data_IF_830870770677
#
_entry.id   IF_830870770677
#
_cell.length_a   1.000
_cell.length_b   1.000
_cell.length_c   1.000
_cell.angle_alpha   90.00
_cell.angle_beta   90.00
_cell.angle_gamma   90.00
#
_symmetry.space_group_name_H-M   'P 1'
#
loop_
_entity.id
_entity.type
_entity.pdbx_description
1 polymer ?
#
# COMPACT_ATOMS: atom_id res chain seq x y z
N UNK A 1 -14.99 39.05 32.76
CA UNK A 1 -14.37 39.24 31.14
C UNK A 1 -13.82 38.41 31.29
N UNK A 2 -14.80 38.11 29.86
CA UNK A 2 -14.56 36.98 28.80
C UNK A 2 -13.69 37.21 27.84
N UNK A 3 -12.91 36.46 27.51
CA UNK A 3 -11.50 35.80 26.09
C UNK A 3 -12.03 34.99 25.41
N UNK A 4 -12.69 35.19 24.29
CA UNK A 4 -12.94 34.26 23.74
C UNK A 4 -11.78 33.14 22.91
N UNK A 5 -11.87 32.24 22.54
CA UNK A 5 -10.53 31.22 22.22
C UNK A 5 -11.09 31.44 20.86
N UNK A 6 -10.09 31.49 19.81
CA UNK A 6 -10.37 31.90 17.99
C UNK A 6 -9.65 30.10 18.01
N UNK A 7 -10.39 29.70 17.28
CA UNK A 7 -10.98 28.41 16.73
C UNK A 7 -9.84 28.35 15.37
N UNK A 8 -8.85 28.13 14.58
CA UNK A 8 -8.23 28.28 13.37
C UNK A 8 -8.01 26.96 13.06
N UNK A 9 -8.95 27.20 11.96
CA UNK A 9 -8.82 25.45 10.89
C UNK A 9 -7.68 25.96 10.27
N UNK A 10 -6.44 25.13 10.02
CA UNK A 10 -5.84 24.69 9.15
C UNK A 10 -5.71 24.37 8.17
N UNK A 11 -6.20 25.46 7.14
CA UNK A 11 -6.04 24.99 5.81
C UNK A 11 -4.49 25.15 4.87
N UNK A 12 -4.35 23.49 4.76
CA UNK A 12 -3.55 22.69 4.51
C UNK A 12 -3.07 23.65 3.28
N UNK A 13 -2.01 24.81 2.63
CA UNK A 13 -1.44 25.58 1.50
C UNK A 13 -1.13 24.29 1.04
N UNK A 14 -1.31 24.16 -0.15
CA UNK A 14 -0.20 23.34 -1.69
C UNK A 14 0.53 24.42 -2.15
N UNK A 15 1.91 23.61 -2.19
CA UNK A 15 3.07 23.86 -3.25
C UNK A 15 2.81 24.30 -4.00
N UNK A 16 3.33 25.43 -5.18
CA UNK A 16 3.09 25.96 -6.04
C UNK A 16 3.09 24.79 -7.68
N UNK A 17 2.79 24.16 -8.24
CA UNK A 17 2.77 23.47 -9.39
C UNK A 17 3.88 24.23 -10.64
N UNK A 18 4.99 23.02 -10.37
CA UNK A 18 5.97 23.40 -11.56
C UNK A 18 5.21 22.72 -12.73
N UNK A 19 4.58 23.97 -13.63
CA UNK A 19 4.36 23.65 -14.75
C UNK A 19 5.46 22.79 -15.76
N UNK A 20 4.91 22.00 -16.66
CA UNK A 20 5.29 20.87 -17.10
C UNK A 20 4.29 19.76 -17.98
N UNK A 21 3.67 20.47 -19.23
CA UNK A 21 3.21 19.56 -20.17
C UNK A 21 3.44 18.49 -20.13
N UNK A 22 3.03 17.53 -19.69
CA UNK A 22 2.95 15.98 -20.00
C UNK A 22 1.97 16.00 -21.03
N UNK A 23 1.77 15.67 -22.23
CA UNK A 23 0.35 14.96 -22.51
C UNK A 23 -0.02 13.94 -22.26
N UNK A 24 -0.78 13.61 -21.71
CA UNK A 24 -1.81 13.08 -21.04
C UNK A 24 -2.22 12.17 -22.21
N UNK A 25 -1.90 10.75 -21.85
CA UNK A 25 -2.15 9.47 -22.96
C UNK A 25 -3.31 9.34 -22.66
N UNK A 26 -4.54 9.15 -23.62
CA UNK A 26 -6.04 9.40 -23.33
C UNK A 26 -5.22 7.60 -22.28
N UNK A 27 -6.47 7.39 -21.28
CA UNK A 27 -6.88 6.47 -20.70
C UNK A 27 -8.06 5.60 -21.32
N UNK A 28 -7.40 4.55 -21.97
CA UNK A 28 -8.55 3.79 -22.40
C UNK A 28 -9.58 3.34 -22.32
N UNK A 29 -10.35 3.74 -22.46
CA UNK A 29 -12.11 3.80 -22.42
C UNK A 29 -12.32 1.88 -21.56
N UNK A 30 -13.16 1.88 -20.58
CA UNK A 30 -13.43 0.88 -20.34
C UNK A 30 -14.42 -0.12 -21.32
N UNK A 31 -13.54 -1.07 -21.52
CA UNK A 31 -14.68 -2.00 -22.35
C UNK A 31 -15.81 -2.27 -21.49
N UNK A 32 -17.60 -2.76 -22.21
CA UNK A 32 -18.40 -3.30 -21.92
C UNK A 32 -18.05 -4.66 -21.11
N UNK A 33 -18.80 -5.15 -19.70
CA UNK A 33 -18.73 -6.45 -19.36
C UNK A 33 -18.78 -7.64 -20.44
N UNK A 34 -18.20 -8.59 -21.22
CA UNK A 34 -18.10 -8.99 -21.80
C UNK A 34 -19.08 -10.03 -21.65
N UNK A 35 -19.77 -10.52 -20.60
CA UNK A 35 -20.50 -11.53 -20.76
C UNK A 35 -22.21 -11.22 -19.67
N UNK A 36 -22.27 -9.53 -19.84
CA UNK A 36 -23.40 -9.01 -19.23
C UNK A 36 -23.80 -9.15 -17.97
N UNK A 37 -22.50 -9.18 -16.54
CA UNK A 37 -22.78 -9.75 -15.57
C UNK A 37 -22.64 -7.76 -14.86
N UNK A 38 -23.61 -8.03 -13.61
CA UNK A 38 -23.95 -6.62 -13.23
C UNK A 38 -22.37 -6.24 -12.67
N UNK A 39 -21.98 -5.08 -12.65
CA UNK A 39 -20.72 -4.51 -12.05
C UNK A 39 -20.33 -4.00 -10.55
N UNK A 40 -19.87 -4.43 -9.90
CA UNK A 40 -19.18 -3.48 -8.74
C UNK A 40 -17.94 -2.71 -9.17
N UNK A 41 -17.96 -1.49 -8.80
CA UNK A 41 -16.63 -0.78 -8.84
C UNK A 41 -16.06 -0.02 -7.58
N UNK A 42 -15.13 -0.79 -7.16
CA UNK A 42 -14.77 -0.65 -5.92
C UNK A 42 -13.55 0.49 -6.28
N UNK A 43 -14.01 1.52 -5.49
CA UNK A 43 -12.49 2.81 -5.91
C UNK A 43 -11.71 3.29 -4.79
N UNK A 44 -9.98 2.99 -5.26
CA UNK A 44 -9.05 3.14 -4.11
C UNK A 44 -7.74 3.73 -4.89
N UNK A 45 -7.81 5.10 -5.77
CA UNK A 45 -6.70 5.52 -6.93
C UNK A 45 -5.62 5.45 -6.06
N UNK A 46 -4.61 4.78 -5.21
CA UNK A 46 -3.81 5.13 -5.06
C UNK A 46 -2.46 3.76 -4.66
N UNK A 47 -1.60 3.44 -3.84
CA UNK A 47 -0.54 3.03 -3.95
C UNK A 47 -1.12 1.25 -3.50
N UNK A 48 0.64 0.59 -3.75
CA UNK A 48 0.35 -1.11 -3.60
C UNK A 48 -0.47 -1.31 -1.88
N UNK A 49 0.35 -0.77 -1.16
CA UNK A 49 0.25 -0.82 0.37
C UNK A 49 -1.36 -0.95 0.61
N UNK A 50 -2.34 0.19 -0.13
CA UNK A 50 -3.36 0.57 0.08
C UNK A 50 -4.45 -0.20 -0.63
N UNK A 51 -3.66 -0.64 -1.72
CA UNK A 51 -4.29 -2.13 -2.51
C UNK A 51 -4.37 -3.48 -1.10
N UNK A 52 -4.02 -3.44 -0.52
CA UNK A 52 -3.00 -4.69 0.13
C UNK A 52 -3.90 -4.61 1.26
N UNK A 53 -3.94 -3.51 2.04
CA UNK A 53 -5.20 -3.16 3.28
C UNK A 53 -6.44 -3.23 3.14
N UNK A 54 -6.78 -2.73 1.48
CA UNK A 54 -8.47 -3.33 1.09
C UNK A 54 -8.82 -4.58 0.68
N UNK A 55 -8.20 -5.49 0.66
CA UNK A 55 -8.32 -6.99 0.10
C UNK A 55 -9.37 -7.71 0.53
N UNK A 56 -9.12 -7.37 2.82
CA UNK A 56 -10.16 -7.92 3.60
C UNK A 56 -11.39 -7.37 2.69
N UNK A 57 -11.67 -6.17 2.49
CA UNK A 57 -13.42 -5.85 2.37
C UNK A 57 -13.45 -6.42 0.55
N UNK A 58 -12.59 -6.21 -0.35
CA UNK A 58 -12.75 -7.22 -1.69
C UNK A 58 -13.06 -8.13 -1.73
N UNK A 59 -12.78 -9.18 -1.09
CA UNK A 59 -12.89 -10.65 -0.67
C UNK A 59 -14.44 -10.59 0.11
N UNK A 60 -14.59 -9.75 0.92
CA UNK A 60 -16.02 -10.04 1.58
C UNK A 60 -16.74 -9.44 0.06
N UNK A 61 -16.49 -8.54 -0.83
CA UNK A 61 -17.40 -8.00 -1.49
C UNK A 61 -17.64 -9.63 -2.61
N UNK A 62 -16.47 -9.99 -3.19
CA UNK A 62 -16.52 -10.99 -3.43
C UNK A 62 -17.42 -12.10 -3.31
N UNK A 63 -17.50 -12.53 -2.23
CA UNK A 63 -17.92 -13.15 -1.22
C UNK A 63 -19.86 -13.50 -1.27
N UNK A 64 -20.07 -11.93 -1.07
CA UNK A 64 -21.40 -11.67 -1.20
C UNK A 64 -21.84 -11.10 -2.37
N UNK A 65 -21.25 -11.09 -3.91
CA UNK A 65 -21.84 -10.86 -5.31
C UNK A 65 -20.95 -11.55 -5.94
N UNK A 66 -20.98 -12.81 -5.85
CA UNK A 66 -19.95 -13.94 -6.87
C UNK A 66 -20.31 -13.97 -7.54
N UNK A 67 -21.66 -13.85 -8.37
CA UNK A 67 -22.34 -13.46 -10.08
C UNK A 67 -21.93 -11.54 -10.56
N UNK A 68 -20.66 -11.21 -9.76
CA UNK A 68 -20.71 -9.69 -10.06
C UNK A 68 -19.57 -9.63 -10.85
N UNK A 69 -18.88 -8.94 -11.88
CA UNK A 69 -17.60 -8.79 -12.42
C UNK A 69 -16.86 -6.99 -11.21
N UNK A 70 -16.18 -7.36 -10.17
CA UNK A 70 -15.45 -6.62 -9.30
C UNK A 70 -14.76 -5.91 -10.27
N UNK A 71 -14.61 -4.34 -10.42
CA UNK A 71 -13.43 -3.64 -11.00
C UNK A 71 -12.92 -3.08 -9.57
N UNK A 72 -11.43 -2.44 -9.71
CA UNK A 72 -11.04 -1.76 -8.92
C UNK A 72 -10.14 -0.46 -9.99
N UNK A 73 -10.89 0.67 -9.49
CA UNK A 73 -10.69 1.77 -9.52
C UNK A 73 -9.28 2.23 -9.07
N UNK A 74 -7.71 2.24 -9.87
CA UNK A 74 -6.87 2.93 -9.62
C UNK A 74 -5.50 2.79 -10.80
N UNK A 75 -4.13 3.00 -10.54
CA UNK A 75 -3.18 3.16 -11.15
C UNK A 75 -3.15 1.69 -12.43
N UNK A 76 -2.51 1.89 -13.53
CA UNK A 76 -2.39 0.86 -14.40
C UNK A 76 -1.57 -0.39 -13.79
N UNK A 77 -0.28 0.74 -13.30
CA UNK A 77 0.88 -0.41 -12.61
C UNK A 77 0.51 -1.22 -11.68
N UNK A 78 -1.19 -1.41 -11.03
CA UNK A 78 -1.34 -2.03 -10.20
C UNK A 78 -1.93 -3.39 -10.78
N UNK A 79 -1.98 -3.05 -12.08
CA UNK A 79 -2.77 -4.43 -13.05
C UNK A 79 -2.58 -5.52 -12.31
N UNK A 80 -1.12 -6.38 -12.21
CA UNK A 80 -0.64 -7.88 -11.74
C UNK A 80 -0.81 -8.24 -10.57
N UNK A 81 -1.50 -7.12 -9.74
CA UNK A 81 -1.91 -7.70 -8.69
C UNK A 81 -3.31 -8.23 -8.61
N UNK A 82 -4.26 -7.79 -9.55
CA UNK A 82 -5.94 -8.06 -9.52
C UNK A 82 -5.58 -9.91 -9.01
N UNK A 83 -5.71 -10.87 -10.41
CA UNK A 83 -5.68 -11.96 -9.90
C UNK A 83 -5.16 -12.64 -8.96
N UNK A 84 -4.43 -11.79 -7.81
CA UNK A 84 -3.56 -12.52 -6.92
C UNK A 84 -4.50 -12.42 -5.58
N UNK A 85 -5.66 -11.47 -5.45
CA UNK A 85 -6.06 -10.82 -5.06
C UNK A 85 -7.65 -11.78 -4.49
N UNK A 86 -8.15 -12.71 -5.44
CA UNK A 86 -8.83 -13.54 -5.41
C UNK A 86 -10.23 -12.80 -5.16
N UNK A 87 -9.97 -11.66 -5.56
CA UNK A 87 -11.69 -11.00 -5.56
C UNK A 87 -11.90 -10.39 -6.72
N UNK A 88 -10.78 -9.97 -7.08
CA UNK A 88 -11.30 -8.43 -7.80
C UNK A 88 -11.00 -8.80 -9.63
N UNK A 89 -11.73 -8.84 -10.60
CA UNK A 89 -11.95 -9.29 -11.66
C UNK A 89 -11.11 -8.68 -13.29
N UNK A 90 -10.66 -7.20 -12.74
CA UNK A 90 -10.18 -6.54 -13.37
C UNK A 90 -9.54 -5.03 -12.90
N UNK A 91 -8.61 -4.32 -13.55
CA UNK A 91 -8.34 -3.08 -12.56
C UNK A 91 -9.13 -2.07 -13.80
N UNK A 92 -9.65 -0.83 -13.23
CA UNK A 92 -10.27 0.12 -14.35
C UNK A 92 -8.94 1.14 -13.79
N UNK A 93 -8.10 1.76 -15.10
CA UNK A 93 -7.28 2.47 -14.85
C UNK A 93 -7.73 3.44 -14.55
N UNK A 94 -6.89 4.35 -13.64
CA UNK A 94 -7.37 6.00 -12.85
C UNK A 94 -5.89 6.42 -13.06
N UNK A 95 -5.46 7.60 -13.20
CA UNK A 95 -4.48 8.70 -12.65
C UNK A 95 -4.79 9.29 -10.99
N UNK A 96 -5.67 9.08 -10.61
CA UNK A 96 -5.95 9.32 -9.40
C UNK A 96 -7.32 9.94 -9.22
N UNK A 97 -7.78 10.94 -8.34
CA UNK A 97 -9.42 11.39 -8.24
C UNK A 97 -9.15 12.99 -9.34
N UNK A 98 -8.11 13.75 -9.95
CA UNK A 98 -8.15 14.75 -10.71
C UNK A 98 -8.91 14.48 -11.91
N UNK A 99 -9.02 13.30 -12.93
CA UNK A 99 -9.97 13.26 -13.66
C UNK A 99 -11.12 12.35 -13.60
N UNK A 100 -12.02 12.37 -14.43
CA UNK A 100 -13.22 11.64 -14.24
C UNK A 100 -12.82 9.89 -14.48
N UNK A 101 -13.80 9.14 -13.38
CA UNK A 101 -13.30 7.96 -14.35
C UNK A 101 -14.02 7.56 -15.32
N UNK A 102 -13.21 6.60 -16.24
CA UNK A 102 -13.43 6.31 -17.95
C UNK A 102 -14.30 5.13 -17.49
N UNK A 103 -15.36 5.57 -17.66
CA UNK A 103 -16.72 4.23 -17.37
C UNK A 103 -17.89 5.24 -17.96
N UNK A 104 -18.86 4.54 -18.02
CA UNK A 104 -20.35 5.26 -18.60
C UNK A 104 -20.95 5.33 -17.78
N UNK A 105 -21.86 6.44 -17.94
CA UNK A 105 -23.20 6.84 -16.79
C UNK A 105 -23.67 5.84 -16.68
N UNK A 106 -24.11 5.32 -15.17
CA UNK A 106 -24.93 4.33 -15.09
C UNK A 106 -24.86 3.08 -15.70
N UNK A 107 -23.68 2.67 -15.62
CA UNK A 107 -22.93 1.34 -16.12
C UNK A 107 -23.02 -0.06 -14.35
N UNK A 108 -22.63 0.89 -13.59
CA UNK A 108 -22.24 0.05 -12.09
C UNK A 108 -23.06 -0.03 -11.78
N UNK A 109 -23.42 -0.84 -11.07
CA UNK A 109 -24.72 -1.67 -10.42
C UNK A 109 -24.27 -0.96 -8.75
N UNK A 110 -22.87 -0.99 -7.84
CA UNK A 110 -22.65 -0.97 -6.59
C UNK A 110 -21.61 -0.23 -6.61
N UNK A 111 -20.99 0.92 -6.55
CA UNK A 111 -19.98 1.84 -6.48
C UNK A 111 -19.74 1.66 -5.14
N UNK A 112 -18.34 1.26 -4.66
CA UNK A 112 -17.75 1.32 -3.25
C UNK A 112 -16.39 2.29 -3.08
N UNK A 113 -16.38 3.20 -2.40
CA UNK A 113 -15.78 4.28 -1.42
C UNK A 113 -14.67 4.00 -0.61
N UNK A 114 -13.61 2.98 -1.58
CA UNK A 114 -12.45 2.51 -0.17
C UNK A 114 -11.14 3.49 -0.52
N UNK A 115 -11.61 5.10 -1.03
CA UNK A 115 -10.28 5.89 -0.92
C UNK A 115 -10.38 6.72 0.34
N UNK A 116 -11.66 6.87 0.43
CA UNK A 116 -11.60 7.93 1.79
C UNK A 116 -13.13 8.29 2.48
N UNK A 117 -12.87 9.23 3.20
CA UNK A 117 -14.27 10.14 3.41
C UNK A 117 -14.63 11.59 2.64
N UNK A 118 -13.04 11.62 2.10
CA UNK A 118 -13.14 13.46 1.75
C UNK A 118 -14.48 13.54 0.41
N UNK A 119 -14.53 14.61 -0.13
CA UNK A 119 -15.69 14.72 -0.82
C UNK A 119 -15.26 14.70 -2.14
N UNK A 120 -14.06 14.71 -2.56
CA UNK A 120 -13.39 14.56 -4.51
C UNK A 120 -13.79 12.77 -4.25
N UNK A 121 -13.36 11.79 -3.65
CA UNK A 121 -13.61 10.59 -4.18
C UNK A 121 -15.31 10.12 -4.18
N UNK A 122 -16.06 10.62 -3.48
CA UNK A 122 -17.41 10.59 -3.46
C UNK A 122 -18.08 11.05 -4.99
N UNK A 123 -17.50 12.47 -5.19
CA UNK A 123 -17.87 13.28 -6.55
C UNK A 123 -17.77 12.55 -7.62
N UNK A 124 -16.27 11.64 -7.70
CA UNK A 124 -15.98 10.84 -8.82
C UNK A 124 -16.88 9.42 -9.32
N UNK A 125 -17.41 8.86 -7.46
CA UNK A 125 -18.32 8.19 -7.44
C UNK A 125 -19.77 8.01 -7.82
N UNK A 126 -19.92 9.46 -7.78
CA UNK A 126 -21.39 10.06 -8.02
C UNK A 126 -21.54 10.59 -9.59
N UNK A 127 -20.40 11.45 -9.98
CA UNK A 127 -20.38 11.24 -11.68
C UNK A 127 -20.70 9.78 -12.04
N UNK A 128 -20.60 8.60 -12.32
CA UNK A 128 -20.74 7.36 -12.78
C UNK A 128 -21.94 7.18 -12.81
N UNK A 129 -22.91 8.02 -12.15
CA UNK A 129 -24.73 7.31 -11.67
C UNK A 129 -24.46 6.21 -11.37
N UNK A 130 -23.77 5.37 -10.60
CA UNK A 130 -24.13 4.01 -9.44
C UNK A 130 -25.41 3.84 -9.26
N UNK A 131 -25.98 2.48 -9.46
CA UNK A 131 -27.45 2.49 -8.93
C UNK A 131 -27.64 2.35 -7.34
N UNK A 132 -26.67 1.51 -6.63
CA UNK A 132 -26.17 1.58 -5.47
C UNK A 132 -25.01 1.92 -4.86
N UNK A 133 -24.91 2.53 -3.25
CA UNK A 133 -23.44 3.36 -3.28
C UNK A 133 -23.01 2.58 -1.44
N UNK A 134 -21.57 2.85 -1.36
CA UNK A 134 -21.36 2.04 0.16
C UNK A 134 -19.95 2.71 0.32
N UNK A 135 -19.99 3.76 1.30
CA UNK A 135 -19.08 4.69 1.87
C UNK A 135 -19.44 4.85 3.25
N UNK A 136 -18.43 5.80 3.60
CA UNK A 136 -18.66 6.49 4.70
C UNK A 136 -19.93 7.38 5.24
N UNK A 137 -20.45 7.76 6.04
CA UNK A 137 -21.48 8.81 6.16
C UNK A 137 -21.15 10.11 5.73
N UNK A 138 -21.58 10.74 4.73
CA UNK A 138 -21.85 12.16 4.39
C UNK A 138 -23.08 12.89 4.02
N UNK A 139 -22.86 13.86 3.56
CA UNK A 139 -24.49 14.34 2.87
C UNK A 139 -24.41 13.72 1.48
N UNK A 140 -26.17 12.82 1.58
CA UNK A 140 -26.07 11.83 0.05
C UNK A 140 -25.61 10.60 0.52
N UNK A 141 -25.22 10.37 1.71
CA UNK A 141 -24.45 8.98 1.51
C UNK A 141 -24.46 8.21 3.02
N UNK A 142 -24.98 7.36 3.49
CA UNK A 142 -25.27 6.52 4.23
C UNK A 142 -24.11 5.70 4.47
N UNK A 143 -23.94 5.50 5.76
CA UNK A 143 -22.64 4.46 5.86
C UNK A 143 -21.75 4.54 7.16
N UNK A 144 -20.77 4.03 8.04
CA UNK A 144 -20.13 4.39 9.51
C UNK A 144 -19.81 5.76 9.36
N UNK A 145 -19.59 6.78 10.65
CA UNK A 145 -18.91 7.84 10.89
C UNK A 145 -17.23 7.11 10.80
N UNK A 146 -16.82 8.44 10.19
CA UNK A 146 -15.34 7.96 9.65
C UNK A 146 -14.39 8.41 11.27
N UNK A 147 -13.73 7.25 11.37
CA UNK A 147 -13.18 7.03 12.72
C UNK A 147 -11.53 7.07 12.49
N UNK A 148 -10.89 7.89 13.08
CA UNK A 148 -9.03 7.76 13.15
C UNK A 148 -8.82 6.99 14.17
N UNK A 149 -7.17 6.83 13.69
CA UNK A 149 -6.61 5.98 14.97
C UNK A 149 -7.05 4.34 14.97
N UNK A 150 -7.83 4.22 13.69
CA UNK A 150 -7.79 2.39 13.78
C UNK A 150 -7.09 2.06 12.61
N UNK A 151 -7.16 0.53 12.37
CA UNK A 151 -6.22 -0.09 11.22
C UNK A 151 -6.83 0.06 10.01
N UNK A 152 -6.11 -0.15 8.95
CA UNK A 152 -6.67 0.62 7.28
C UNK A 152 -7.64 -0.67 7.66
N UNK A 153 -7.16 -2.10 7.47
CA UNK A 153 -7.39 -3.14 6.87
C UNK A 153 -9.05 -3.20 7.46
N UNK A 154 -8.87 -2.93 9.13
CA UNK A 154 -9.91 -2.73 9.82
C UNK A 154 -11.15 -1.59 9.48
N UNK A 155 -10.97 -0.57 9.05
CA UNK A 155 -11.83 0.63 8.18
C UNK A 155 -12.51 -0.34 7.13
N UNK A 156 -11.62 -0.53 5.91
CA UNK A 156 -12.03 -1.16 4.85
C UNK A 156 -13.52 -2.24 5.00
N UNK A 157 -12.70 -3.11 6.28
CA UNK A 157 -13.51 -4.56 6.52
C UNK A 157 -14.71 -4.03 7.01
N UNK A 158 -14.63 -3.27 8.20
CA UNK A 158 -15.63 -2.73 8.72
C UNK A 158 -16.82 -1.68 8.01
N UNK A 159 -16.22 -1.09 6.92
CA UNK A 159 -16.99 -0.34 6.16
C UNK A 159 -17.86 -1.21 5.41
N UNK A 160 -17.76 -2.22 4.63
CA UNK A 160 -18.19 -2.98 4.01
C UNK A 160 -19.61 -4.09 4.84
N UNK A 161 -18.83 -4.25 5.60
CA UNK A 161 -19.74 -5.04 6.69
C UNK A 161 -20.97 -4.12 7.47
N UNK A 162 -20.71 -2.65 7.67
CA UNK A 162 -21.78 -1.85 7.87
C UNK A 162 -22.89 -1.54 6.95
N UNK A 163 -22.52 -2.02 5.87
CA UNK A 163 -23.34 -2.15 4.33
C UNK A 163 -23.89 -3.49 4.43
N UNK A 164 -23.49 -4.61 5.19
CA UNK A 164 -24.01 -5.47 5.22
C UNK A 164 -23.40 -6.73 4.40
N UNK A 165 -22.05 -7.07 4.00
CA UNK A 165 -20.99 -7.57 3.72
C UNK A 165 -20.27 -7.81 4.62
N UNK A 166 -20.16 -9.10 5.23
CA UNK A 166 -19.14 -9.57 6.20
C UNK A 166 -17.87 -9.47 5.96
N UNK A 167 -16.84 -8.98 6.19
CA UNK A 167 -15.69 -9.01 5.78
C UNK A 167 -14.81 -9.32 6.98
N UNK A 168 -13.41 -10.05 7.24
CA UNK A 168 -12.56 -10.16 7.74
C UNK A 168 -11.53 -9.54 7.69
N UNK A 169 -11.45 -8.46 8.55
CA UNK A 169 -10.08 -7.48 8.59
C UNK A 169 -8.68 -8.65 8.34
N UNK A 170 -8.80 -9.84 8.96
CA UNK A 170 -7.41 -10.70 8.88
C UNK A 170 -7.55 -11.54 7.28
N UNK A 171 -8.37 -11.57 7.05
CA UNK A 171 -8.34 -11.85 5.33
C UNK A 171 -7.92 -11.31 4.52
N UNK A 172 -6.25 -11.19 4.64
CA UNK A 172 -5.28 -10.16 4.23
C UNK A 172 -4.46 -11.37 2.92
N UNK A 173 -4.75 -12.32 3.11
CA UNK A 173 -3.97 -13.21 2.13
C UNK A 173 -4.06 -13.11 0.64
N UNK A 174 -2.63 -13.09 0.05
CA UNK A 174 -3.32 -13.28 -1.82
C UNK A 174 -2.50 -14.79 -1.86
N UNK A 175 -2.99 -15.14 -3.27
CA UNK A 175 -2.07 -15.68 -4.17
C UNK A 175 -0.84 -15.89 -4.58
N UNK A 176 -0.04 -16.59 -4.65
CA UNK A 176 1.45 -16.80 -4.60
C UNK A 176 1.33 -16.89 -6.60
N UNK A 177 1.69 -15.48 -7.37
CA UNK A 177 1.62 -15.73 -8.60
C UNK A 177 2.14 -16.78 -9.03
N UNK A 178 2.43 -17.04 -10.27
CA UNK A 178 2.23 -17.99 -10.77
C UNK A 178 3.54 -17.57 -12.08
N UNK A 179 4.96 -17.27 -11.57
CA UNK A 179 6.02 -16.71 -11.53
C UNK A 179 7.82 -17.19 -11.16
N UNK A 180 8.62 -17.21 -12.21
CA UNK A 180 9.89 -17.83 -11.23
C UNK A 180 10.47 -16.77 -10.65
N UNK A 181 10.08 -17.04 -9.23
CA UNK A 181 10.90 -16.41 -8.18
C UNK A 181 12.88 -16.41 -8.68
N UNK A 182 12.86 -15.02 -8.70
CA UNK A 182 14.77 -15.08 -9.09
C UNK A 182 15.28 -15.28 -7.67
N UNK A 183 15.14 -15.13 -6.74
CA UNK A 183 15.86 -15.45 -5.49
C UNK A 183 14.98 -15.93 -4.53
N UNK A 184 14.88 -17.09 -4.48
CA UNK A 184 14.40 -18.04 -3.53
C UNK A 184 15.08 -18.29 -2.20
N UNK A 185 14.55 -17.79 -0.98
CA UNK A 185 14.67 -17.77 0.21
C UNK A 185 15.59 -16.68 0.88
N UNK A 186 16.27 -15.19 -0.02
CA UNK A 186 16.78 -14.53 0.01
C UNK A 186 15.93 -13.51 1.25
N UNK A 187 16.69 -12.75 1.81
CA UNK A 187 16.68 -11.62 2.73
C UNK A 187 16.18 -10.23 1.53
N UNK A 188 15.43 -9.90 1.36
CA UNK A 188 14.56 -8.91 0.66
C UNK A 188 14.75 -8.00 1.31
N UNK A 189 15.55 -6.81 1.33
CA UNK A 189 15.83 -5.23 1.54
C UNK A 189 15.02 -4.55 0.71
N UNK A 190 14.24 -3.77 1.27
CA UNK A 190 13.60 -2.39 0.28
C UNK A 190 13.89 -1.45 0.63
N UNK A 191 14.15 -0.51 0.02
CA UNK A 191 15.26 0.50 0.54
C UNK A 191 14.35 1.78 -0.19
N UNK A 192 13.65 1.42 -0.24
CA UNK A 192 12.22 2.47 -1.18
C UNK A 192 11.33 3.16 -0.34
N UNK A 193 10.91 4.43 -0.65
CA UNK A 193 9.77 4.57 -0.39
C UNK A 193 9.05 5.71 -0.80
N UNK A 194 7.82 6.18 -1.07
CA UNK A 194 6.90 7.46 -1.67
C UNK A 194 7.74 8.73 -1.17
N UNK A 195 7.89 8.86 -0.06
CA UNK A 195 8.30 10.26 0.69
C UNK A 195 9.49 10.18 1.72
N UNK A 196 10.11 10.79 1.59
CA UNK A 196 11.41 10.89 2.56
C UNK A 196 11.20 10.94 4.35
N UNK A 197 10.38 11.09 4.59
CA UNK A 197 9.69 10.47 5.78
C UNK A 197 10.03 9.28 6.09
N UNK A 198 9.57 8.35 5.07
CA UNK A 198 10.20 6.85 5.31
C UNK A 198 11.18 6.48 4.92
N UNK A 199 12.32 7.48 4.60
CA UNK A 199 13.59 7.00 4.32
C UNK A 199 14.28 6.69 5.35
N UNK A 200 14.67 5.49 5.34
CA UNK A 200 15.39 4.93 6.89
C UNK A 200 17.27 5.48 6.13
N UNK A 201 18.19 5.24 6.83
CA UNK A 201 19.57 6.33 6.16
C UNK A 201 20.27 5.04 5.58
N UNK A 202 20.62 5.14 4.25
CA UNK A 202 21.34 3.97 3.69
C UNK A 202 22.47 3.56 4.22
N UNK A 203 23.24 4.42 5.06
CA UNK A 203 24.70 3.33 6.28
C UNK A 203 24.06 2.58 7.00
N UNK A 204 22.72 2.71 6.94
CA UNK A 204 22.23 1.33 8.61
C UNK A 204 21.68 0.12 7.85
N UNK A 205 20.93 0.64 6.36
CA UNK A 205 20.84 -0.66 5.43
C UNK A 205 22.01 -1.03 5.37
N UNK A 206 23.07 -0.45 4.71
CA UNK A 206 23.98 -0.92 4.05
C UNK A 206 24.48 -2.13 5.39
N UNK A 207 24.66 -1.52 6.68
CA UNK A 207 25.29 -1.76 8.00
C UNK A 207 24.46 -3.62 8.07
N UNK A 208 22.79 -3.53 8.20
CA UNK A 208 22.48 -5.07 8.10
C UNK A 208 22.63 -5.45 7.15
N UNK A 209 22.79 -5.49 6.22
CA UNK A 209 22.79 -6.11 4.58
C UNK A 209 24.05 -6.52 4.80
N UNK A 210 25.15 -5.91 5.13
CA UNK A 210 26.72 -6.28 5.01
C UNK A 210 26.52 -7.89 6.48
N UNK A 211 25.94 -7.04 7.59
CA UNK A 211 26.36 -8.46 8.27
C UNK A 211 25.48 -9.64 8.20
N UNK A 212 24.38 -9.30 7.42
CA UNK A 212 23.45 -10.81 7.08
C UNK A 212 23.93 -11.51 5.92
N UNK A 213 24.77 -10.68 4.88
CA UNK A 213 25.57 -11.42 3.79
C UNK A 213 27.04 -12.25 4.26
N UNK A 214 27.25 -11.54 5.37
CA UNK A 214 28.21 -12.08 6.13
C UNK A 214 27.91 -13.42 6.88
N UNK A 215 26.86 -13.41 7.37
CA UNK A 215 26.60 -14.38 7.79
C UNK A 215 26.19 -15.53 6.82
N UNK A 216 26.24 -15.40 5.47
CA UNK A 216 25.71 -16.65 4.36
C UNK A 216 24.66 -16.08 3.64
N UNK A 217 23.86 -15.37 4.67
CA UNK A 217 22.72 -14.92 3.96
C UNK A 217 22.45 -14.47 2.17
N UNK A 218 21.38 -14.88 1.43
CA UNK A 218 21.66 -14.43 0.21
C UNK A 218 20.54 -13.21 0.43
N UNK A 219 21.56 -11.73 0.11
CA UNK A 219 20.48 -11.06 0.24
C UNK A 219 20.10 -9.89 -1.32
N UNK A 220 19.04 -9.61 -1.06
CA UNK A 220 18.00 -8.74 -2.40
C UNK A 220 17.55 -7.15 -2.38
N UNK A 221 18.41 -6.21 -2.81
CA UNK A 221 17.62 -4.86 -2.64
C UNK A 221 16.77 -4.61 -3.64
N UNK A 222 15.73 -4.08 -3.29
CA UNK A 222 14.06 -4.03 -4.22
C UNK A 222 13.84 -2.46 -3.93
N UNK A 223 13.20 -2.02 -4.84
CA UNK A 223 12.44 -0.32 -5.05
C UNK A 223 11.89 -0.55 -6.68
N UNK A 224 11.21 0.70 -6.41
CA UNK A 224 11.17 1.39 -7.98
C UNK A 224 12.23 1.65 -8.58
N UNK A 225 12.10 1.81 -9.88
CA UNK A 225 13.30 2.53 -11.18
C UNK A 225 13.66 3.52 -10.50
N UNK A 226 12.66 4.49 -9.59
CA UNK A 226 13.41 5.87 -9.31
C UNK A 226 14.46 5.23 -8.02
N UNK A 227 14.22 4.64 -7.51
CA UNK A 227 14.94 4.07 -5.87
C UNK A 227 16.00 3.54 -6.46
N UNK A 228 16.34 3.09 -7.62
CA UNK A 228 17.56 2.29 -7.80
C UNK A 228 18.92 3.00 -7.82
N UNK A 229 18.96 4.36 -7.95
CA UNK A 229 20.57 4.86 -7.52
C UNK A 229 20.25 4.94 -5.85
N UNK A 230 19.50 4.69 -4.92
CA UNK A 230 19.64 4.41 -3.84
C UNK A 230 19.75 3.02 -3.45
N UNK A 231 19.16 2.25 -3.87
CA UNK A 231 19.48 0.51 -3.86
C UNK A 231 21.02 0.03 -4.56
N UNK A 232 21.38 0.76 -5.07
CA UNK A 232 22.82 0.93 -5.70
C UNK A 232 23.70 1.34 -4.53
N UNK A 233 23.48 2.74 -3.77
CA UNK A 233 24.09 3.49 -3.21
C UNK A 233 24.15 2.43 -1.79
N UNK A 234 23.20 1.52 -1.57
CA UNK A 234 23.14 0.63 -0.52
C UNK A 234 24.32 -0.08 -0.82
N UNK A 235 24.01 -1.14 -1.72
CA UNK A 235 25.07 -2.14 -1.83
C UNK A 235 26.51 -2.03 -2.04
N UNK A 236 26.54 -0.56 -2.69
CA UNK A 236 27.95 -0.56 -2.30
C UNK A 236 28.43 -0.12 -1.18
N UNK A 237 27.96 0.53 -0.32
CA UNK A 237 28.31 0.93 0.89
C UNK A 237 28.39 -0.41 1.79
N UNK A 238 27.45 -1.25 1.30
CA UNK A 238 27.13 -2.77 1.98
C UNK A 238 28.94 -3.30 1.77
N UNK A 239 29.27 -3.32 0.47
CA UNK A 239 30.01 -3.99 0.01
C UNK A 239 29.77 -5.11 -1.01
N UNK A 240 28.69 -4.59 -1.38
CA UNK A 240 27.81 -6.27 -2.10
C UNK A 240 28.44 -6.08 -3.30
N UNK A 241 27.99 -6.74 -4.54
CA UNK A 241 27.87 -6.69 -5.91
C UNK A 241 26.94 -5.55 -6.45
N UNK A 242 26.65 -4.70 -7.48
CA UNK A 242 25.25 -4.42 -8.20
C UNK A 242 24.54 -5.44 -8.55
N UNK A 243 25.26 -6.77 -8.59
CA UNK A 243 23.94 -7.85 -8.96
C UNK A 243 23.02 -8.17 -8.38
N UNK A 244 23.06 -7.72 -6.87
CA UNK A 244 22.40 -7.71 -5.46
C UNK A 244 21.11 -7.04 -6.01
N UNK A 245 20.93 -6.25 -6.53
CA UNK A 245 20.08 -4.73 -6.59
C UNK A 245 19.18 -5.24 -7.49
N UNK A 246 17.88 -5.79 -7.39
CA UNK A 246 16.63 -5.98 -8.07
C UNK A 246 16.13 -4.61 -8.10
N UNK A 247 16.17 -3.59 -7.79
CA UNK A 247 15.40 -2.54 -7.58
C UNK A 247 14.41 -2.01 -9.25
N UNK A 248 13.82 -1.80 -9.61
CA UNK A 248 13.26 -1.28 -11.01
C UNK A 248 13.17 -2.15 -12.32
N UNK A 249 13.63 -3.35 -11.98
CA UNK A 249 14.46 -4.23 -12.62
C UNK A 249 12.79 -5.83 -12.75
N UNK A 250 12.03 -5.54 -11.82
CA UNK A 250 11.12 -6.55 -11.50
C UNK A 250 9.58 -5.98 -11.57
N UNK A 251 9.14 -6.65 -12.58
CA UNK A 251 7.65 -6.58 -12.91
C UNK A 251 6.76 -6.56 -11.65
N UNK A 252 5.81 -5.87 -11.17
CA UNK A 252 4.93 -5.87 -9.82
C UNK A 252 4.63 -7.75 -9.57
N UNK A 253 4.26 -8.48 -10.19
CA UNK A 253 4.04 -10.24 -10.20
C UNK A 253 5.40 -10.68 -9.46
N UNK A 254 6.58 -10.68 -10.47
CA UNK A 254 7.68 -10.85 -9.85
C UNK A 254 8.12 -10.32 -8.66
N UNK A 255 7.76 -9.01 -7.94
CA UNK A 255 8.60 -8.58 -6.98
C UNK A 255 7.84 -9.11 -6.21
N UNK A 256 5.98 -9.35 -6.32
CA UNK A 256 5.35 -10.53 -5.46
C UNK A 256 5.47 -11.83 -4.93
N UNK A 257 5.95 -12.59 -6.04
CA UNK A 257 6.86 -13.62 -5.93
C UNK A 257 8.03 -13.63 -5.17
N UNK A 258 8.83 -13.23 -5.30
CA UNK A 258 10.71 -12.73 -4.56
C UNK A 258 10.12 -12.23 -3.07
N UNK A 259 8.82 -11.83 -2.72
CA UNK A 259 8.34 -11.38 -1.00
C UNK A 259 7.87 -12.74 -0.93
N UNK A 260 6.70 -13.61 -1.75
CA UNK A 260 6.49 -14.70 -1.05
C UNK A 260 7.38 -15.55 -0.88
N UNK A 261 8.38 -15.71 -1.49
CA UNK A 261 9.69 -16.81 -1.14
C UNK A 261 10.71 -16.32 -0.74
N UNK A 262 10.62 -14.77 0.29
CA UNK A 262 11.89 -14.60 0.75
C UNK A 262 12.02 -15.27 2.48
N UNK A 263 12.87 -15.50 2.68
CA UNK A 263 13.60 -15.81 4.24
C UNK A 263 12.67 -14.62 5.16
N UNK A 264 13.48 -13.62 4.77
CA UNK A 264 12.48 -12.30 5.71
C UNK A 264 12.92 -11.03 4.81
N UNK A 265 11.92 -10.14 5.11
CA UNK A 265 11.44 -9.17 4.30
C UNK A 265 11.91 -8.24 5.51
N UNK A 266 13.23 -6.72 4.91
CA UNK A 266 12.94 -5.78 5.90
C UNK A 266 13.06 -4.70 5.26
N UNK A 267 12.00 -3.63 5.13
CA UNK A 267 11.43 -2.57 5.03
C UNK A 267 10.60 -1.56 6.25
N UNK A 268 10.97 -0.43 5.37
CA UNK A 268 9.96 1.16 6.29
C UNK A 268 8.47 0.31 5.66
N UNK A 269 7.54 1.42 6.22
CA UNK A 269 6.01 1.28 5.87
C UNK A 269 6.01 1.48 4.80
N UNK A 270 5.34 0.47 4.01
CA UNK A 270 5.66 0.61 2.48
C UNK A 270 4.87 -0.69 1.71
N UNK A 271 4.40 -1.09 0.35
CA UNK A 271 3.99 -1.55 -0.03
C UNK A 271 4.81 -3.10 0.21
N UNK A 272 6.23 -3.19 0.18
CA UNK A 272 6.37 -4.50 0.41
C UNK A 272 6.50 -5.19 1.80
N UNK A 273 6.33 -4.77 3.16
CA UNK A 273 6.16 -4.76 4.21
C UNK A 273 4.04 -5.61 4.34
N UNK A 274 3.48 -4.67 3.46
CA UNK A 274 2.02 -5.14 3.24
C UNK A 274 2.21 -6.54 2.31
N UNK A 275 3.00 -6.69 1.45
CA UNK A 275 3.36 -7.61 0.80
C UNK A 275 3.61 -9.10 2.04
N UNK A 276 4.61 -8.68 2.60
CA UNK A 276 5.18 -9.67 3.57
C UNK A 276 3.94 -10.56 4.26
N UNK A 277 3.66 -9.29 4.82
CA UNK A 277 1.92 -9.21 5.58
C UNK A 277 1.00 -10.48 4.66
N UNK A 278 1.02 -9.93 3.44
CA UNK A 278 0.15 -10.81 2.41
C UNK A 278 0.52 -12.23 2.54
N UNK A 279 1.46 -12.61 2.33
CA UNK A 279 2.28 -14.01 2.29
C UNK A 279 2.56 -14.78 3.23
N UNK A 280 2.69 -13.77 4.53
CA UNK A 280 2.80 -14.33 6.62
C UNK A 280 4.40 -14.67 5.90
N UNK A 281 5.25 -13.93 5.42
CA UNK A 281 6.51 -13.80 5.69
C UNK A 281 7.10 -13.18 6.68
N UNK A 282 8.38 -13.93 7.26
CA UNK A 282 9.10 -13.04 8.53
C UNK A 282 9.46 -12.07 8.07
N UNK A 283 8.95 -10.69 8.78
CA UNK A 283 9.51 -8.87 8.24
C UNK A 283 9.79 -8.47 9.74
N UNK A 284 10.52 -7.26 9.60
CA UNK A 284 11.20 -6.69 10.02
C UNK A 284 10.75 -5.16 9.69
N UNK A 285 9.55 -4.95 10.11
CA UNK A 285 9.04 -3.23 9.32
C UNK A 285 9.27 -2.23 10.28
N UNK A 286 10.00 -0.89 9.82
CA UNK A 286 10.49 0.23 10.42
C UNK A 286 8.86 1.37 10.25
N UNK A 287 8.81 1.61 11.22
CA UNK A 287 7.43 2.91 11.36
C UNK A 287 8.16 4.47 11.76
N UNK A 288 7.73 4.96 10.64
CA UNK A 288 8.44 6.42 11.01
C UNK A 288 6.74 7.50 11.48
N UNK A 289 6.72 8.12 10.08
CA UNK A 289 5.48 9.76 10.39
C UNK A 289 4.44 7.98 10.53
N UNK A 290 3.59 7.62 9.80
CA UNK A 290 2.51 6.53 10.36
C UNK A 290 2.43 5.75 11.28
N UNK A 291 1.33 6.00 12.61
CA UNK A 291 1.57 4.96 13.70
C UNK A 291 1.36 3.36 13.04
N UNK A 292 1.99 2.41 13.59
CA UNK A 292 1.29 1.23 13.53
C UNK A 292 0.19 0.77 14.13
N UNK A 293 -0.44 1.59 14.71
CA UNK A 293 -1.77 1.53 15.59
C UNK A 293 -2.56 1.77 14.27
N UNK A 294 -2.11 2.06 13.37
CA UNK A 294 -2.99 2.59 12.15
C UNK A 294 -2.22 1.23 10.83
N UNK A 295 -1.17 1.34 10.65
CA UNK A 295 -0.68 0.30 9.15
C UNK A 295 0.19 -0.44 9.43
N UNK A 296 0.08 -0.96 11.11
CA UNK A 296 0.51 -2.40 11.29
C UNK A 296 0.47 -3.68 10.58
N UNK A 297 1.28 -4.47 10.80
CA UNK A 297 0.51 -6.08 10.16
C UNK A 297 -0.42 -6.56 10.87
N UNK A 298 -1.08 -8.08 10.35
CA UNK A 298 -2.10 -8.35 11.16
C UNK A 298 -1.16 -9.40 11.89
N UNK A 299 -1.91 -10.17 13.19
CA UNK A 299 -0.95 -10.99 14.09
C UNK A 299 0.08 -12.13 12.88
N UNK A 300 1.12 -12.14 13.31
CA UNK A 300 1.95 -13.11 12.43
C UNK A 300 3.51 -13.26 12.60
N UNK A 301 4.21 -13.65 11.95
CA UNK A 301 5.72 -13.35 11.67
C UNK A 301 6.44 -11.98 11.68
N UNK A 302 5.65 -10.80 12.18
CA UNK A 302 6.18 -9.43 11.94
C UNK A 302 7.12 -9.00 13.17
N UNK A 303 8.07 -8.62 13.23
CA UNK A 303 8.48 -7.32 13.91
C UNK A 303 8.64 -5.98 13.54
N UNK A 304 7.48 -5.44 14.00
CA UNK A 304 7.88 -3.69 14.34
C UNK A 304 8.55 -2.93 14.86
N UNK A 305 9.04 -1.92 14.39
CA UNK A 305 10.68 -1.31 15.18
C UNK A 305 10.10 0.30 15.02
N UNK A 306 9.90 1.16 15.95
CA UNK A 306 9.79 2.48 15.71
C UNK A 306 9.92 3.46 17.14
N UNK A 307 10.14 4.18 17.52
CA UNK A 307 10.44 5.06 18.98
C UNK A 307 8.93 6.04 18.39
N UNK A 308 7.69 6.05 19.10
CA UNK A 308 6.47 6.70 18.88
C UNK A 308 6.76 7.98 19.74
N UNK A 309 7.53 7.83 21.04
CA UNK A 309 8.01 9.35 21.94
C UNK A 309 8.44 10.42 20.67
N UNK A 310 9.02 10.23 19.72
CA UNK A 310 9.71 11.12 19.18
C UNK A 310 9.08 11.10 17.29
N UNK A 311 7.85 10.36 17.28
CA UNK A 311 6.95 10.74 15.85
C UNK A 311 6.23 11.98 15.87
N UNK A 312 6.89 12.30 15.09
CA UNK A 312 6.05 14.21 14.32
C UNK A 312 5.15 13.81 13.34
N UNK A 313 5.16 12.70 12.53
CA UNK A 313 3.45 11.89 11.57
C UNK A 313 3.83 13.17 10.51
N UNK A 314 4.45 13.83 10.10
CA UNK A 314 4.40 14.08 8.84
C UNK A 314 4.56 13.59 6.94
N UNK A 315 3.83 12.36 7.17
CA UNK A 315 4.06 11.51 6.20
C UNK A 315 4.60 12.09 4.51
N UNK A 316 4.01 13.65 4.41
CA UNK A 316 4.44 13.37 3.40
C UNK A 316 5.99 14.92 3.11
N UNK A 317 6.34 14.47 4.14
CA UNK A 317 8.24 15.09 4.55
C UNK A 317 9.13 15.33 3.96
N UNK A 318 10.17 15.50 2.97
CA UNK A 318 11.02 15.47 2.65
C UNK A 318 12.39 14.67 3.27
N UNK A 319 11.80 14.85 4.65
CA UNK A 319 12.72 14.26 5.61
C UNK A 319 12.66 13.27 6.47
N UNK A 320 13.35 12.50 6.82
CA UNK A 320 13.14 11.22 7.58
C UNK A 320 12.78 11.76 9.26
N UNK A 321 11.41 10.79 9.32
CA UNK A 321 10.80 11.20 10.44
C UNK A 321 12.04 10.53 11.82
N UNK A 322 11.70 11.75 12.87
CA UNK A 322 12.91 11.09 13.76
C UNK A 322 12.20 9.81 14.80
N UNK A 323 11.07 9.46 14.53
CA UNK A 323 10.74 7.99 15.19
C UNK A 323 11.64 6.59 14.38
N UNK A 324 11.41 7.12 12.97
CA UNK A 324 12.35 6.18 11.74
C UNK A 324 13.80 6.27 12.25
N UNK A 325 14.17 7.09 12.38
CA UNK A 325 15.62 7.55 12.70
C UNK A 325 16.22 6.90 13.77
N UNK A 326 15.20 7.29 14.91
CA UNK A 326 15.52 6.45 16.41
C UNK A 326 15.57 4.59 16.31
N UNK A 327 15.27 3.75 15.44
CA UNK A 327 15.33 2.89 15.14
C UNK A 327 16.99 2.66 14.30
N UNK A 328 17.61 1.43 15.34
CA UNK A 328 18.92 1.44 15.43
C UNK A 328 19.00 0.16 14.18
N UNK A 329 20.74 0.00 14.06
CA UNK A 329 20.75 -1.23 13.34
C UNK A 329 21.20 -2.25 14.39
N UNK A 330 21.45 -2.19 15.00
CA UNK A 330 20.99 -3.37 16.34
C UNK A 330 19.67 -4.02 17.15
N UNK A 331 18.68 -2.98 16.73
CA UNK A 331 17.82 -3.84 16.88
C UNK A 331 16.94 -4.48 15.61
N UNK A 332 17.53 -4.31 14.72
CA UNK A 332 17.07 -4.44 13.20
C UNK A 332 17.53 -5.96 12.75
N UNK A 333 18.99 -6.36 13.31
CA UNK A 333 19.68 -7.05 13.99
C UNK A 333 19.27 -7.94 14.63
N UNK A 334 18.70 -7.71 15.47
CA UNK A 334 18.43 -8.38 16.91
C UNK A 334 16.53 -8.90 16.75
N UNK A 335 16.13 -8.06 15.51
CA UNK A 335 14.72 -8.79 15.14
C UNK A 335 14.94 -9.93 14.14
N UNK A 336 15.54 -10.03 13.39
CA UNK A 336 16.07 -10.69 12.05
C UNK A 336 16.64 -12.34 12.68
N UNK A 337 17.51 -12.19 13.70
CA UNK A 337 17.82 -13.00 14.86
C UNK A 337 16.33 -13.84 15.33
N UNK A 338 15.95 -12.60 15.80
CA UNK A 338 14.14 -13.43 16.13
C UNK A 338 13.14 -14.11 15.59
N UNK A 339 14.20 -14.19 14.21
CA UNK A 339 13.31 -14.79 12.82
C UNK A 339 14.13 -15.69 12.85
N UNK A 340 14.82 -15.98 13.00
CA UNK A 340 16.08 -17.25 12.62
C UNK A 340 17.04 -17.06 11.65
N UNK A 341 17.13 -15.40 11.53
CA UNK A 341 18.24 -15.02 10.40
C UNK A 341 19.46 -13.90 11.11
N UNK A 342 20.76 -14.73 11.11
CA UNK A 342 21.61 -14.38 12.19
C UNK A 342 22.74 -14.20 11.71
#
# INVERSE_FOLDING_TARGET
>A
MTSEGSNTTGTSARPPGRGAGSGSRPVPASTPAPDGRPEILALRALKLGDLLVAVPALKGLRRAYPEHRILYAAQEWLRPMMPLTDAVDDLLPTHGLDDPLPIEHGRIDLAVNLHGSGGESRGRLEEIGARRRMGHRSPGWDGPEWRSGILERERWASLVSWHGVPADPLDCRLRVPDVENPAPDAVVVHVGAAYGSRLWPVDRFAAVARTLAAAGHRVVFTGSARERPRALAVADAAGLPAATVAAGDLPLDAFAGLVAGASLVISADTGAAHLASAYARPSVVLFGPAPPSEWGPPPGPHTVLTDESVRVGETFSATPDPALLAVTVDQVLAAAAGHGIS
#
